data_IF_365986075452
#
_entry.id   IF_365986075452
#
_cell.length_a   1.000
_cell.length_b   1.000
_cell.length_c   1.000
_cell.angle_alpha   90.00
_cell.angle_beta   90.00
_cell.angle_gamma   90.00
#
_symmetry.space_group_name_H-M   'P 1'
#
loop_
_entity.id
_entity.type
_entity.pdbx_description
1 polymer ?
#
# COMPACT_ATOMS: atom_id res chain seq x y z
N UNK A 1 12.12 -14.87 19.04
CA UNK A 1 12.13 -15.58 17.86
C UNK A 1 12.77 -16.89 18.08
N UNK A 2 11.60 -18.45 17.62
CA UNK A 2 12.34 -19.40 17.85
C UNK A 2 13.95 -19.65 17.29
N UNK A 3 14.70 -20.57 17.89
CA UNK A 3 15.48 -21.30 17.50
C UNK A 3 15.89 -21.82 16.19
N UNK A 4 16.79 -21.76 15.59
CA UNK A 4 17.37 -22.64 14.51
C UNK A 4 16.83 -24.15 14.59
N UNK A 5 16.63 -24.59 15.50
CA UNK A 5 17.01 -26.25 15.93
C UNK A 5 15.38 -26.15 16.29
N UNK A 6 14.54 -25.72 16.44
CA UNK A 6 12.93 -25.50 17.19
C UNK A 6 12.76 -25.53 15.51
N UNK A 7 12.77 -24.48 14.49
CA UNK A 7 12.25 -24.05 13.37
C UNK A 7 13.12 -25.31 12.05
N UNK A 8 13.82 -25.87 12.46
CA UNK A 8 13.77 -27.30 11.24
C UNK A 8 13.34 -28.47 11.83
N UNK A 9 12.84 -29.03 13.21
CA UNK A 9 12.25 -29.73 13.83
C UNK A 9 10.55 -29.82 13.52
N UNK A 10 10.77 -28.11 13.28
CA UNK A 10 8.88 -27.85 12.58
C UNK A 10 8.84 -28.23 11.23
N UNK A 11 9.67 -27.64 10.36
CA UNK A 11 9.39 -27.92 8.85
C UNK A 11 9.82 -29.25 8.67
N UNK A 12 11.06 -30.36 9.27
CA UNK A 12 10.62 -31.45 8.93
C UNK A 12 8.93 -31.83 9.52
N UNK A 13 8.75 -31.65 10.50
CA UNK A 13 7.15 -32.24 10.84
C UNK A 13 6.31 -32.10 9.34
N UNK A 14 6.29 -30.63 8.79
CA UNK A 14 5.58 -30.66 7.87
C UNK A 14 5.65 -31.09 6.51
N UNK A 15 7.14 -31.67 6.49
CA UNK A 15 7.32 -32.31 5.27
C UNK A 15 6.79 -33.93 4.73
N UNK A 16 6.04 -34.35 6.41
CA UNK A 16 6.19 -36.01 6.41
C UNK A 16 4.77 -36.30 5.30
N UNK A 17 3.99 -35.50 4.92
CA UNK A 17 3.12 -36.21 3.92
C UNK A 17 3.41 -35.81 2.70
N UNK A 18 4.72 -36.18 2.11
CA UNK A 18 5.44 -35.43 1.34
C UNK A 18 5.10 -34.27 0.35
N UNK A 19 5.51 -33.13 1.54
CA UNK A 19 5.37 -31.36 1.30
C UNK A 19 6.32 -31.61 0.11
N UNK A 20 6.69 -30.35 -1.01
CA UNK A 20 7.77 -30.00 -1.19
C UNK A 20 8.84 -28.72 -1.26
N UNK A 21 7.72 -27.96 0.17
CA UNK A 21 7.84 -26.85 0.16
C UNK A 21 7.44 -26.57 1.57
N UNK A 22 7.87 -25.92 2.84
CA UNK A 22 7.35 -25.62 4.25
C UNK A 22 8.20 -23.95 4.44
N UNK A 23 7.26 -23.38 5.56
CA UNK A 23 7.84 -21.64 5.48
C UNK A 23 7.16 -21.71 7.01
N UNK A 24 8.27 -21.39 8.09
CA UNK A 24 7.56 -20.79 9.00
C UNK A 24 7.68 -19.08 8.75
N UNK A 25 6.23 -18.39 9.00
CA UNK A 25 6.42 -16.99 9.66
C UNK A 25 6.74 -16.48 11.21
N UNK A 26 6.91 -16.34 11.43
CA UNK A 26 6.98 -15.78 13.27
C UNK A 26 6.78 -13.96 13.46
N UNK A 27 5.91 -13.62 14.11
CA UNK A 27 6.18 -12.07 13.82
C UNK A 27 6.07 -12.00 15.80
N UNK A 28 6.00 -11.51 16.10
CA UNK A 28 6.40 -10.15 17.23
C UNK A 28 6.06 -8.56 16.92
N UNK A 29 5.16 -8.31 17.07
CA UNK A 29 4.80 -6.55 16.92
C UNK A 29 4.33 -5.82 17.68
N UNK A 30 4.68 -4.78 18.14
CA UNK A 30 4.15 -4.30 19.15
C UNK A 30 3.45 -2.46 18.55
N UNK A 31 2.17 -2.80 18.39
CA UNK A 31 1.41 -0.84 17.80
C UNK A 31 0.82 0.00 19.26
N UNK A 32 0.92 0.82 18.84
CA UNK A 32 0.61 2.05 19.83
C UNK A 32 -0.21 2.96 18.80
N UNK A 33 -1.26 3.17 19.53
CA UNK A 33 -2.38 4.46 18.63
C UNK A 33 -2.30 5.49 19.74
N UNK A 34 -2.62 6.74 19.17
CA UNK A 34 -3.53 7.90 20.50
C UNK A 34 -4.21 8.64 19.29
N UNK A 35 -5.31 9.21 19.93
CA UNK A 35 -6.52 9.86 19.27
C UNK A 35 -6.31 10.89 20.00
N UNK A 36 -6.52 12.39 19.32
CA UNK A 36 -6.66 13.72 20.18
C UNK A 36 -8.03 13.92 19.45
N UNK A 37 -9.16 14.86 19.83
CA UNK A 37 -10.60 15.14 19.07
C UNK A 37 -10.59 16.09 20.30
N UNK A 38 -10.50 17.75 19.38
CA UNK A 38 -10.63 18.83 19.50
C UNK A 38 -9.82 19.23 20.85
N UNK A 39 -8.33 19.16 20.87
CA UNK A 39 -7.59 19.60 21.60
C UNK A 39 -7.71 18.21 22.86
N UNK A 40 -8.47 17.28 23.09
CA UNK A 40 -8.97 15.99 24.03
C UNK A 40 -8.38 14.86 23.28
N UNK A 41 -7.25 14.67 24.23
CA UNK A 41 -6.80 12.89 24.47
C UNK A 41 -8.06 12.15 24.62
N UNK A 42 -8.71 11.51 23.43
CA UNK A 42 -9.75 10.63 24.09
C UNK A 42 -8.96 9.38 24.20
N UNK A 43 -7.51 8.92 23.43
CA UNK A 43 -7.75 7.08 23.71
C UNK A 43 -5.77 7.04 23.53
N UNK A 44 -5.27 6.55 24.20
CA UNK A 44 -4.26 5.88 24.11
C UNK A 44 -4.27 4.43 24.41
N UNK A 45 -3.68 3.79 23.60
CA UNK A 45 -3.83 2.35 23.16
C UNK A 45 -2.88 1.81 22.48
N UNK A 46 -2.28 0.18 23.36
CA UNK A 46 -0.84 -0.19 22.99
C UNK A 46 -1.43 -1.58 22.99
N UNK A 47 -0.59 -2.47 22.33
CA UNK A 47 -0.79 -3.59 22.35
C UNK A 47 0.18 -4.66 21.73
N UNK A 48 0.81 -5.90 21.95
CA UNK A 48 1.83 -6.86 21.47
C UNK A 48 1.03 -7.88 21.29
N UNK A 49 1.06 -8.47 19.53
CA UNK A 49 0.72 -9.39 18.80
C UNK A 49 1.48 -10.27 18.21
N UNK A 50 1.70 -11.49 19.06
CA UNK A 50 2.34 -12.23 18.53
C UNK A 50 2.20 -13.90 18.29
N UNK A 51 2.80 -14.64 17.26
CA UNK A 51 1.95 -15.95 16.37
C UNK A 51 3.26 -16.19 15.27
N UNK A 52 2.84 -17.31 14.86
CA UNK A 52 3.14 -18.15 14.05
C UNK A 52 2.85 -18.58 12.90
N UNK A 53 2.79 -18.28 11.59
CA UNK A 53 2.44 -19.41 10.75
C UNK A 53 2.96 -19.92 9.85
N UNK A 54 2.76 -21.40 9.61
CA UNK A 54 2.98 -22.70 9.27
C UNK A 54 2.31 -22.32 7.51
N UNK A 55 3.12 -22.54 6.94
CA UNK A 55 3.12 -22.95 5.29
C UNK A 55 3.36 -24.53 4.71
N UNK A 56 2.93 -24.72 3.71
CA UNK A 56 3.07 -25.63 3.36
C UNK A 56 2.79 -26.11 1.94
N UNK A 57 3.35 -26.45 1.22
CA UNK A 57 2.97 -27.08 -0.59
C UNK A 57 3.48 -28.54 -0.62
N UNK A 58 2.28 -28.51 -1.55
CA UNK A 58 2.36 -29.94 -2.37
C UNK A 58 1.99 -30.00 -3.87
N UNK A 59 3.22 -29.86 -4.56
CA UNK A 59 2.69 -29.33 -5.69
C UNK A 59 1.94 -27.54 -5.85
N UNK A 60 0.86 -27.16 -6.65
CA UNK A 60 0.51 -26.10 -6.61
C UNK A 60 -0.54 -26.03 -5.61
N UNK A 61 -0.69 -26.95 -4.37
CA UNK A 61 -1.78 -26.85 -3.44
C UNK A 61 -1.06 -26.34 -2.01
N UNK A 62 -1.47 -25.34 -1.65
CA UNK A 62 -1.11 -24.50 -0.03
C UNK A 62 -1.96 -24.91 1.05
N UNK A 63 -1.47 -25.31 2.24
CA UNK A 63 -2.31 -25.54 3.13
C UNK A 63 -1.20 -24.19 4.32
N UNK A 64 -2.32 -23.15 4.78
CA UNK A 64 -1.87 -22.62 5.74
C UNK A 64 -2.44 -23.14 7.57
N UNK A 65 -1.53 -22.70 8.31
CA UNK A 65 -1.97 -22.64 9.37
C UNK A 65 -1.12 -21.74 10.44
N UNK A 66 -1.97 -21.21 11.53
CA UNK A 66 -1.16 -20.67 12.31
C UNK A 66 -1.51 -20.79 13.63
N UNK A 67 -0.65 -19.99 15.17
CA UNK A 67 -1.00 -20.47 16.32
C UNK A 67 -0.01 -19.15 17.17
N UNK A 68 -0.70 -18.88 18.03
CA UNK A 68 0.38 -18.28 19.12
C UNK A 68 1.02 -18.67 20.51
N UNK A 69 1.11 -19.82 20.27
CA UNK A 69 1.85 -20.42 21.62
C UNK A 69 3.27 -21.06 20.38
N UNK A 70 4.12 -20.36 21.06
CA UNK A 70 5.80 -20.83 20.69
C UNK A 70 6.21 -22.26 21.52
N UNK A 71 5.36 -23.26 22.20
CA UNK A 71 5.81 -24.05 22.87
C UNK A 71 6.43 -25.40 21.71
N UNK A 72 6.96 -26.00 21.43
CA UNK A 72 7.47 -26.97 20.62
C UNK A 72 6.64 -27.91 20.50
N UNK A 73 5.84 -28.30 21.51
CA UNK A 73 4.78 -29.17 21.42
C UNK A 73 3.54 -28.31 20.78
N UNK A 74 3.22 -27.01 20.95
CA UNK A 74 2.31 -26.81 20.07
C UNK A 74 2.16 -26.30 18.28
N UNK A 75 3.41 -26.13 18.78
CA UNK A 75 4.13 -25.74 17.28
C UNK A 75 4.54 -27.44 16.07
N UNK A 76 4.65 -28.14 16.58
CA UNK A 76 4.92 -29.60 16.25
C UNK A 76 3.74 -30.10 15.63
N UNK A 77 2.09 -29.89 16.31
CA UNK A 77 0.72 -30.42 16.60
C UNK A 77 0.68 -29.62 15.51
N UNK A 78 0.71 -27.79 15.44
CA UNK A 78 0.41 -27.51 14.47
C UNK A 78 0.78 -27.60 12.79
N UNK A 79 1.85 -27.88 12.54
CA UNK A 79 2.97 -28.52 11.62
C UNK A 79 2.10 -30.15 11.02
N UNK A 80 1.94 -30.77 12.14
CA UNK A 80 1.31 -31.90 11.32
C UNK A 80 0.19 -31.58 11.80
N UNK A 81 -1.17 -31.25 11.43
CA UNK A 81 -1.86 -30.64 11.59
C UNK A 81 -2.19 -30.01 9.90
N UNK A 82 -1.19 -29.39 9.85
CA UNK A 82 -1.22 -28.78 8.21
C UNK A 82 -0.90 -29.63 7.04
N UNK A 83 0.16 -31.08 7.76
CA UNK A 83 1.22 -31.98 7.10
C UNK A 83 -0.53 -32.37 6.29
N UNK A 84 -1.34 -33.16 7.66
CA UNK A 84 -1.58 -34.25 7.23
C UNK A 84 -3.26 -33.78 6.43
N UNK A 85 -3.43 -32.19 6.33
CA UNK A 85 -4.42 -31.49 5.49
C UNK A 85 -4.06 -31.55 3.71
N UNK A 86 -3.00 -31.78 3.75
CA UNK A 86 -2.07 -32.15 2.11
C UNK A 86 -2.22 -33.72 1.65
N UNK A 87 -2.02 -34.32 2.29
CA UNK A 87 -2.40 -36.51 2.36
C UNK A 87 -1.90 -37.08 3.41
N UNK A 88 -1.33 -38.57 3.03
CA UNK A 88 -0.80 -39.54 4.05
C UNK A 88 0.53 -39.11 4.33
N UNK A 89 0.77 -39.88 5.49
CA UNK A 89 1.97 -40.20 6.17
C UNK A 89 2.93 -40.89 5.34
N UNK A 90 4.26 -40.03 4.46
CA UNK A 90 4.96 -40.33 3.69
C UNK A 90 6.43 -40.51 4.28
N UNK A 91 7.83 -40.82 3.70
CA UNK A 91 9.09 -40.82 4.32
C UNK A 91 9.26 -39.22 4.37
N UNK A 92 9.48 -38.50 5.54
CA UNK A 92 9.67 -37.76 6.10
C UNK A 92 11.43 -36.95 5.05
N UNK A 93 11.33 -35.54 5.45
CA UNK A 93 12.86 -35.38 4.37
C UNK A 93 13.77 -34.63 5.44
N UNK A 94 15.05 -34.65 5.15
CA UNK A 94 15.73 -33.66 6.69
C UNK A 94 15.86 -32.82 6.12
N UNK A 95 15.79 -31.58 6.74
CA UNK A 95 16.21 -30.18 6.49
C UNK A 95 17.69 -29.76 7.07
N UNK A 96 18.24 -28.84 6.62
CA UNK A 96 19.25 -28.50 7.03
C UNK A 96 19.30 -26.77 6.65
N UNK A 97 19.27 -25.97 7.74
CA UNK A 97 19.13 -24.61 7.56
C UNK A 97 20.43 -23.90 7.48
N UNK A 98 20.86 -23.74 6.34
CA UNK A 98 22.87 -23.54 6.01
C UNK A 98 22.68 -21.92 5.82
N UNK A 99 21.46 -21.11 5.07
CA UNK A 99 21.66 -20.07 4.86
C UNK A 99 21.08 -19.18 5.59
N UNK A 100 21.39 -18.96 6.60
CA UNK A 100 21.43 -17.69 7.59
C UNK A 100 21.93 -16.53 6.64
N UNK A 101 20.94 -15.25 6.05
CA UNK A 101 20.95 -14.83 5.66
C UNK A 101 20.95 -13.36 6.73
N UNK A 102 21.63 -12.45 6.46
CA UNK A 102 21.49 -11.13 7.04
C UNK A 102 21.38 -10.17 5.55
N UNK A 103 19.97 -9.67 5.81
CA UNK A 103 20.29 -8.71 4.60
C UNK A 103 20.65 -7.08 5.00
N UNK A 104 20.98 -6.53 4.02
CA UNK A 104 21.82 -4.86 4.49
C UNK A 104 19.80 -4.24 4.74
N UNK A 105 20.12 -3.52 6.17
CA UNK A 105 18.85 -2.62 6.25
C UNK A 105 19.05 -1.42 5.36
N UNK A 106 18.08 -1.64 4.60
CA UNK A 106 18.02 0.17 3.94
C UNK A 106 17.07 1.39 4.45
N UNK A 107 16.45 0.57 5.50
CA UNK A 107 15.73 1.71 6.36
C UNK A 107 16.18 2.14 7.95
N UNK A 108 17.01 2.17 7.69
CA UNK A 108 17.90 2.63 9.57
C UNK A 108 16.74 3.31 10.01
N UNK A 109 16.80 2.66 11.05
CA UNK A 109 15.53 3.65 12.55
C UNK A 109 16.63 4.39 13.14
N UNK A 110 16.45 5.93 13.35
CA UNK A 110 17.08 6.94 14.39
C UNK A 110 17.04 6.91 15.75
N UNK A 111 15.35 6.88 16.12
CA UNK A 111 14.48 6.80 17.10
C UNK A 111 13.04 5.91 16.91
N UNK A 112 13.61 5.04 18.21
CA UNK A 112 12.61 3.69 18.04
C UNK A 112 11.16 4.27 19.10
N UNK A 113 9.55 4.29 18.56
CA UNK A 113 8.98 5.15 19.02
C UNK A 113 8.53 4.28 20.28
N UNK A 114 8.94 3.53 20.95
CA UNK A 114 8.53 2.67 22.59
C UNK A 114 9.57 3.14 22.98
N UNK A 115 10.38 4.00 22.64
CA UNK A 115 11.71 4.59 23.56
C UNK A 115 10.99 6.11 23.90
N UNK A 116 10.48 6.53 23.05
CA UNK A 116 9.41 7.77 22.71
C UNK A 116 8.57 8.02 24.34
N UNK A 117 8.79 9.25 25.09
CA UNK A 117 7.32 9.20 25.87
C UNK A 117 5.98 9.85 25.18
N UNK A 118 5.20 9.08 25.89
CA UNK A 118 3.63 9.82 25.25
C UNK A 118 3.15 10.96 25.24
N UNK A 119 3.91 11.44 26.09
CA UNK A 119 3.71 13.02 26.15
C UNK A 119 4.39 13.44 24.91
N UNK A 120 5.41 13.72 24.54
CA UNK A 120 6.40 14.20 23.04
C UNK A 120 5.56 13.76 22.01
N UNK A 121 4.75 12.40 21.86
CA UNK A 121 3.78 12.08 20.79
C UNK A 121 2.44 13.09 20.44
N UNK A 122 2.06 12.58 21.77
CA UNK A 122 1.14 13.78 22.08
C UNK A 122 1.23 15.37 21.59
N UNK A 123 2.18 15.86 22.19
CA UNK A 123 2.61 17.25 21.84
C UNK A 123 2.85 17.31 20.05
N UNK A 124 3.36 16.25 19.22
CA UNK A 124 3.25 16.62 17.96
C UNK A 124 1.60 16.67 17.62
N UNK A 125 0.58 15.87 18.36
CA UNK A 125 -0.65 15.68 17.85
C UNK A 125 -1.60 17.19 18.03
N UNK A 126 -0.94 17.75 19.48
CA UNK A 126 -1.61 19.06 19.82
C UNK A 126 -0.97 20.22 18.83
N UNK A 127 0.04 20.26 18.06
CA UNK A 127 0.79 21.02 17.14
C UNK A 127 -0.02 20.94 15.98
N UNK A 128 -0.15 19.77 15.47
CA UNK A 128 -1.05 19.31 14.27
C UNK A 128 -2.77 20.23 14.65
N UNK A 129 -2.95 19.91 15.47
CA UNK A 129 -4.70 20.21 15.73
C UNK A 129 -4.70 21.32 15.62
N UNK A 130 -3.91 22.12 16.60
CA UNK A 130 -4.01 23.56 16.60
C UNK A 130 -3.84 24.53 15.09
N UNK A 131 -2.86 23.74 14.67
CA UNK A 131 -2.37 24.65 13.20
C UNK A 131 -3.63 24.20 12.41
N UNK A 132 -4.41 23.42 12.67
CA UNK A 132 -5.23 23.07 11.37
C UNK A 132 -6.53 23.72 12.40
N UNK A 133 -6.66 23.97 13.59
CA UNK A 133 -7.92 24.56 13.87
C UNK A 133 -7.87 26.06 14.07
N UNK A 134 -6.80 26.55 13.89
CA UNK A 134 -6.56 28.42 14.02
C UNK A 134 -6.17 29.00 12.60
N UNK A 135 -6.31 27.13 11.58
CA UNK A 135 -6.59 27.85 10.22
C UNK A 135 -7.29 29.12 9.35
N UNK A 136 -9.05 28.67 9.67
CA UNK A 136 -10.32 29.56 9.52
C UNK A 136 -11.02 29.14 10.44
N UNK A 137 -12.04 30.32 10.84
CA UNK A 137 -13.13 30.02 11.31
C UNK A 137 -14.31 28.85 11.18
N UNK A 138 -14.19 28.80 9.95
CA UNK A 138 -15.40 27.35 9.22
C UNK A 138 -14.66 26.20 9.86
N UNK A 139 -13.42 26.20 9.86
CA UNK A 139 -12.91 24.29 10.83
C UNK A 139 -13.39 24.56 12.30
N UNK A 140 -14.39 23.60 12.12
CA UNK A 140 -15.24 23.53 13.19
C UNK A 140 -15.18 22.08 14.42
N UNK A 141 -13.58 21.18 13.81
CA UNK A 141 -13.92 19.81 14.42
C UNK A 141 -12.73 19.70 13.68
N UNK A 142 -11.94 18.86 14.67
CA UNK A 142 -10.58 18.49 14.17
C UNK A 142 -9.90 17.24 15.32
N UNK A 143 -9.78 16.18 14.32
CA UNK A 143 -9.19 14.94 14.96
C UNK A 143 -8.12 14.60 14.29
N UNK A 144 -7.05 13.98 15.29
CA UNK A 144 -5.40 13.83 15.08
C UNK A 144 -5.66 12.53 15.48
N UNK A 145 -4.99 11.37 14.78
CA UNK A 145 -4.58 10.03 15.24
C UNK A 145 -3.17 10.14 15.20
N UNK A 146 -2.74 9.46 15.76
CA UNK A 146 -0.75 8.70 15.82
C UNK A 146 -1.31 7.68 16.08
N UNK A 147 -0.36 6.70 15.22
CA UNK A 147 -0.19 5.10 15.26
C UNK A 147 1.77 4.79 14.43
N UNK A 148 2.29 3.86 15.53
CA UNK A 148 3.65 3.52 15.46
C UNK A 148 3.27 2.26 15.70
N UNK A 149 4.16 1.22 14.50
CA UNK A 149 4.02 -0.27 14.81
C UNK A 149 5.88 -0.59 14.58
N UNK A 150 6.05 -1.54 15.52
CA UNK A 150 6.90 -1.89 15.86
C UNK A 150 7.06 -3.40 15.09
N UNK A 151 7.30 -4.37 13.78
CA UNK A 151 7.44 -5.63 13.59
C UNK A 151 8.28 -6.40 13.30
N UNK A 152 8.94 -7.05 14.17
CA UNK A 152 10.22 -8.39 14.60
C UNK A 152 9.47 -9.22 13.64
N UNK A 153 10.29 -9.60 12.65
CA UNK A 153 9.67 -10.78 12.14
C UNK A 153 11.09 -11.87 11.68
N UNK A 154 10.99 -13.23 11.57
CA UNK A 154 11.67 -14.32 11.43
C UNK A 154 11.14 -15.08 10.46
N UNK A 155 11.48 -15.30 8.98
CA UNK A 155 11.15 -16.69 8.30
C UNK A 155 12.30 -17.34 8.23
N UNK A 156 11.75 -18.77 8.20
CA UNK A 156 12.74 -19.92 7.82
C UNK A 156 11.79 -20.78 6.92
N UNK A 157 12.92 -21.51 6.13
CA UNK A 157 12.07 -22.50 4.77
C UNK A 157 12.46 -23.75 4.56
N UNK A 158 12.03 -24.98 4.39
CA UNK A 158 12.72 -26.37 3.58
C UNK A 158 13.73 -25.51 2.42
N UNK A 159 13.79 -24.80 1.78
CA UNK A 159 15.10 -24.67 1.34
C UNK A 159 16.06 -23.68 1.85
N UNK A 160 16.58 -23.77 3.30
CA UNK A 160 17.64 -23.91 3.79
C UNK A 160 17.83 -22.40 4.50
N UNK A 161 16.70 -21.53 4.37
CA UNK A 161 16.27 -19.79 4.66
C UNK A 161 16.33 -19.94 6.08
N UNK A 162 16.92 -19.30 7.07
CA UNK A 162 16.53 -18.50 8.20
C UNK A 162 17.39 -17.17 8.42
N UNK A 163 15.92 -15.84 8.19
CA UNK A 163 16.44 -14.57 8.22
C UNK A 163 15.62 -13.76 9.38
N UNK A 164 15.94 -12.55 9.23
CA UNK A 164 14.94 -11.96 10.44
C UNK A 164 14.90 -10.56 10.06
N UNK A 165 13.82 -9.92 9.93
CA UNK A 165 13.90 -8.21 9.65
C UNK A 165 13.58 -7.88 10.95
N UNK A 166 13.21 -6.19 10.96
CA UNK A 166 12.84 -5.29 11.89
C UNK A 166 12.16 -4.26 10.87
N UNK A 167 10.55 -4.25 10.96
CA UNK A 167 9.98 -2.96 10.42
C UNK A 167 9.40 -2.16 11.17
N UNK A 168 9.68 -1.20 11.12
CA UNK A 168 8.95 0.50 11.98
C UNK A 168 8.67 1.26 11.29
N UNK A 169 7.18 1.58 11.14
CA UNK A 169 6.34 2.30 10.80
C UNK A 169 5.88 3.37 11.74
N UNK A 170 5.85 4.49 11.31
CA UNK A 170 4.81 5.90 12.07
C UNK A 170 4.00 6.60 11.29
N UNK A 171 3.21 6.90 11.68
CA UNK A 171 1.78 7.53 10.75
C UNK A 171 1.30 8.49 11.67
N UNK A 172 0.88 9.54 11.17
CA UNK A 172 -0.20 10.53 11.81
C UNK A 172 -1.18 10.60 10.76
N UNK A 173 -2.29 10.95 11.05
CA UNK A 173 -3.85 11.20 10.60
C UNK A 173 -4.48 12.27 11.39
N UNK A 174 -4.73 13.32 10.35
CA UNK A 174 -5.44 14.34 10.35
C UNK A 174 -6.60 14.48 9.70
N UNK A 175 -7.78 15.00 10.15
CA UNK A 175 -8.94 15.11 9.57
C UNK A 175 -9.57 16.33 10.30
N UNK A 176 -9.53 17.35 9.74
CA UNK A 176 -10.43 18.66 9.59
C UNK A 176 -11.68 18.67 8.74
N UNK A 177 -12.77 19.27 9.45
CA UNK A 177 -14.14 19.50 9.16
C UNK A 177 -14.64 21.05 9.06
N UNK A 178 -14.76 21.40 7.47
CA UNK A 178 -15.07 22.64 7.84
C UNK A 178 -16.93 22.99 7.46
N UNK A 179 -17.81 23.82 8.30
CA UNK A 179 -19.04 23.26 8.64
C UNK A 179 -19.22 25.19 8.27
N UNK A 180 -20.54 24.96 7.94
CA UNK A 180 -21.76 26.36 7.97
C UNK A 180 -22.78 25.77 8.01
N UNK A 181 -24.34 26.55 8.10
CA UNK A 181 -25.03 26.31 8.36
C UNK A 181 -26.09 25.44 7.92
N UNK A 182 -25.63 24.83 6.40
CA UNK A 182 -26.35 23.82 5.49
C UNK A 182 -25.68 22.51 5.30
N UNK A 183 -24.11 22.57 5.47
CA UNK A 183 -23.27 21.15 5.05
C UNK A 183 -21.89 21.36 5.79
N UNK A 184 -21.10 20.32 6.07
CA UNK A 184 -20.42 19.69 6.20
C UNK A 184 -18.88 19.28 5.45
N UNK A 185 -18.20 19.87 4.86
CA UNK A 185 -16.93 19.41 4.47
C UNK A 185 -15.33 19.25 5.10
N UNK A 186 -14.86 17.93 4.80
CA UNK A 186 -13.55 17.15 5.15
C UNK A 186 -12.50 16.87 4.29
N UNK A 187 -11.44 17.64 5.11
CA UNK A 187 -10.11 17.56 4.25
C UNK A 187 -8.97 16.86 5.01
N UNK A 188 -8.33 15.82 4.53
CA UNK A 188 -7.38 14.84 5.21
C UNK A 188 -6.05 14.62 4.90
N UNK A 189 -5.29 14.71 5.81
CA UNK A 189 -3.64 14.37 5.40
C UNK A 189 -3.06 13.36 6.37
N UNK A 190 -2.69 12.29 5.69
CA UNK A 190 -2.15 10.86 6.60
C UNK A 190 -0.64 10.58 6.19
N UNK A 191 0.21 11.30 6.78
CA UNK A 191 1.93 10.96 5.95
C UNK A 191 2.01 9.35 7.33
N UNK A 192 2.97 8.92 6.51
CA UNK A 192 3.91 8.12 7.31
C UNK A 192 4.47 7.60 6.17
N UNK A 193 5.43 6.62 6.86
CA UNK A 193 6.98 6.64 7.14
C UNK A 193 7.18 4.89 7.51
N UNK A 194 8.08 4.11 6.90
CA UNK A 194 8.94 2.94 7.45
C UNK A 194 9.92 3.79 8.15
N UNK A 195 9.38 4.35 9.56
CA UNK A 195 10.77 5.37 9.86
C UNK A 195 9.86 5.02 11.64
N UNK A 196 11.08 5.06 12.30
CA UNK A 196 10.61 5.73 14.03
C UNK A 196 10.14 7.01 13.97
N UNK A 197 10.00 7.48 14.91
CA UNK A 197 10.09 9.08 15.44
C UNK A 197 10.55 10.24 14.93
N UNK A 198 11.80 9.97 14.47
CA UNK A 198 12.39 11.24 13.86
C UNK A 198 11.87 11.09 12.66
N UNK A 199 10.81 10.59 11.97
CA UNK A 199 9.93 10.76 11.09
C UNK A 199 9.46 12.69 11.07
N UNK A 200 8.91 12.57 12.43
CA UNK A 200 8.72 14.05 12.50
C UNK A 200 9.58 15.52 12.48
N UNK A 201 11.05 15.15 12.38
CA UNK A 201 12.17 15.76 12.58
C UNK A 201 12.43 16.22 11.22
N UNK A 202 12.23 15.07 10.54
CA UNK A 202 13.61 14.97 9.27
C UNK A 202 12.28 14.88 7.59
N UNK A 203 11.42 14.40 7.99
CA UNK A 203 10.49 14.42 6.91
C UNK A 203 9.16 14.59 7.03
N UNK A 204 8.51 14.48 7.68
CA UNK A 204 7.15 14.97 7.89
C UNK A 204 6.71 16.30 8.72
N UNK A 205 6.46 17.68 8.54
CA UNK A 205 6.45 18.49 9.10
C UNK A 205 4.55 18.58 9.45
N UNK A 206 4.15 18.30 10.53
CA UNK A 206 2.87 18.47 11.04
C UNK A 206 1.82 19.47 10.97
N UNK A 207 2.64 20.76 11.39
CA UNK A 207 1.91 21.67 11.05
C UNK A 207 1.62 22.37 9.39
N UNK A 208 2.60 21.96 8.54
CA UNK A 208 2.15 21.81 7.29
C UNK A 208 1.18 20.90 6.93
N UNK A 209 1.11 19.69 7.03
CA UNK A 209 0.05 18.80 6.69
C UNK A 209 -1.03 18.98 7.45
N UNK A 210 -1.54 19.78 8.73
CA UNK A 210 -2.62 19.93 9.10
C UNK A 210 -3.21 21.22 9.08
N UNK A 211 -2.42 22.23 8.28
CA UNK A 211 -2.97 23.08 7.27
C UNK A 211 -3.54 22.98 6.21
N UNK A 212 -3.08 21.97 5.01
CA UNK A 212 -3.36 21.51 4.02
C UNK A 212 -4.50 20.85 4.20
N UNK A 213 -4.30 19.82 5.56
CA UNK A 213 -6.21 19.42 5.92
C UNK A 213 -7.07 20.55 6.07
N UNK A 214 -6.69 21.17 6.60
CA UNK A 214 -7.99 22.34 7.11
C UNK A 214 -8.20 23.31 5.12
N UNK A 215 -7.32 23.58 4.90
CA UNK A 215 -7.08 23.92 3.80
C UNK A 215 -8.29 23.33 2.64
N UNK A 216 -7.97 22.19 2.88
CA UNK A 216 -9.02 21.09 1.67
C UNK A 216 -10.40 21.23 2.27
N UNK A 217 -10.29 20.98 3.48
CA UNK A 217 -12.33 21.41 4.14
C UNK A 217 -12.89 22.55 3.57
N UNK A 218 -11.98 23.58 4.10
CA UNK A 218 -12.25 24.89 3.75
C UNK A 218 -13.31 25.63 2.20
N UNK A 219 -11.46 24.99 1.56
CA UNK A 219 -11.80 25.35 0.11
C UNK A 219 -13.22 24.06 -0.36
N UNK A 220 -13.57 23.55 -0.23
CA UNK A 220 -14.45 22.20 -0.49
C UNK A 220 -15.73 22.42 0.04
N UNK A 221 -15.81 23.74 1.26
CA UNK A 221 -17.06 24.07 1.93
C UNK A 221 -17.83 24.90 0.96
N UNK A 222 -17.06 25.60 0.27
CA UNK A 222 -17.13 26.91 -0.65
C UNK A 222 -17.09 26.33 -1.95
N UNK A 223 -16.91 25.45 -2.95
CA UNK A 223 -16.80 24.46 -3.94
C UNK A 223 -18.09 24.28 -4.21
N UNK A 224 -18.71 24.80 -5.95
CA UNK A 224 -19.99 24.35 -6.10
C UNK A 224 -19.85 22.92 -6.34
N UNK A 225 -20.93 22.32 -6.89
CA UNK A 225 -21.27 20.60 -7.37
C UNK A 225 -20.69 21.17 -8.90
N UNK A 226 -19.75 19.97 -9.10
CA UNK A 226 -18.99 19.19 -10.10
C UNK A 226 -20.06 18.97 -11.20
N UNK A 227 -20.04 19.77 -12.34
CA UNK A 227 -20.99 19.36 -13.40
C UNK A 227 -20.46 17.56 -14.09
N UNK A 228 -21.64 16.46 -14.26
CA UNK A 228 -21.58 14.93 -15.01
C UNK A 228 -20.87 15.47 -16.62
N UNK A 229 -20.20 14.95 -16.97
CA UNK A 229 -20.22 14.39 -17.98
C UNK A 229 -18.66 13.81 -18.60
N UNK A 230 -18.56 13.67 -19.73
CA UNK A 230 -17.13 12.93 -20.91
C UNK A 230 -16.27 14.01 -21.16
N UNK A 231 -15.02 14.54 -20.48
CA UNK A 231 -14.56 15.10 -20.74
C UNK A 231 -12.66 14.82 -20.21
N UNK A 232 -12.10 15.82 -20.60
CA UNK A 232 -10.43 15.85 -20.52
C UNK A 232 -10.18 16.32 -19.05
N UNK A 233 -9.49 14.95 -18.14
CA UNK A 233 -9.13 15.24 -16.85
C UNK A 233 -7.31 15.41 -16.51
N UNK A 234 -6.88 16.67 -16.06
CA UNK A 234 -5.76 16.79 -15.76
C UNK A 234 -6.10 16.06 -14.25
N UNK A 235 -5.17 14.34 -13.77
CA UNK A 235 -4.87 14.29 -12.84
C UNK A 235 -3.57 14.62 -11.98
N UNK A 236 -3.26 15.09 -10.44
CA UNK A 236 -2.38 15.65 -10.00
C UNK A 236 -1.28 14.41 -9.78
N UNK A 237 -0.23 14.69 -9.09
CA UNK A 237 0.66 14.19 -8.97
C UNK A 237 0.39 13.43 -7.42
N UNK A 238 1.41 12.40 -6.51
CA UNK A 238 1.55 11.49 -5.42
C UNK A 238 0.21 10.80 -5.39
N UNK A 239 -0.94 10.78 -4.83
CA UNK A 239 -2.12 9.84 -4.64
C UNK A 239 -3.25 9.68 -5.73
N UNK A 240 -3.35 10.47 -7.17
CA UNK A 240 -3.52 10.30 -8.26
C UNK A 240 -3.37 9.09 -8.47
N UNK A 241 -1.99 8.45 -8.14
CA UNK A 241 -1.17 7.50 -8.75
C UNK A 241 -2.28 5.80 -7.77
N UNK A 242 -3.12 6.14 -7.52
CA UNK A 242 -4.83 4.90 -6.82
C UNK A 242 -5.43 4.80 -8.08
N UNK A 243 -5.14 5.42 -9.21
CA UNK A 243 -6.17 4.96 -10.30
C UNK A 243 -4.90 3.81 -11.41
N UNK A 244 -3.86 4.30 -11.40
CA UNK A 244 -3.22 3.13 -11.69
C UNK A 244 -3.30 1.55 -10.64
N UNK A 245 -2.94 2.17 -9.02
CA UNK A 245 -2.97 0.94 -8.56
C UNK A 245 -4.06 0.24 -8.41
N UNK A 246 -5.25 0.98 -8.67
CA UNK A 246 -6.84 -0.16 -8.97
C UNK A 246 -6.81 -0.19 -10.22
N UNK A 247 -6.88 0.31 -10.60
CA UNK A 247 -7.51 0.04 -12.17
C UNK A 247 -6.32 -1.06 -13.05
N UNK A 248 -5.36 -1.18 -12.67
CA UNK A 248 -3.81 -2.23 -13.33
C UNK A 248 -3.36 -2.78 -11.91
N UNK A 249 -2.37 -2.57 -11.50
CA UNK A 249 -1.98 -2.52 -10.35
C UNK A 249 -2.01 -4.17 -9.90
N UNK A 250 -3.58 -4.26 -9.28
CA UNK A 250 -3.89 -5.51 -8.72
C UNK A 250 -3.97 -6.62 -9.97
N UNK A 251 -4.66 -6.45 -11.13
CA UNK A 251 -4.79 -7.42 -12.29
C UNK A 251 -2.78 -7.42 -12.67
N UNK A 252 -1.90 -7.09 -12.55
CA UNK A 252 -0.41 -7.43 -12.09
C UNK A 252 -0.13 -8.44 -11.48
N UNK A 253 -0.70 -8.52 -10.21
CA UNK A 253 -0.49 -9.41 -9.11
C UNK A 253 -0.63 -10.97 -9.78
N UNK A 254 0.19 -11.64 -9.90
CA UNK A 254 0.26 -13.25 -9.96
C UNK A 254 -0.72 -14.05 -9.38
N UNK A 255 -1.28 -13.62 -8.07
CA UNK A 255 -2.14 -14.30 -7.25
C UNK A 255 -3.28 -14.64 -8.56
N UNK A 256 -3.88 -12.98 -9.53
CA UNK A 256 -4.78 -13.18 -9.68
C UNK A 256 -4.31 -13.89 -11.34
N UNK A 257 -3.56 -13.33 -11.94
CA UNK A 257 -2.53 -13.98 -13.34
C UNK A 257 -2.71 -15.34 -13.58
N UNK A 258 -2.11 -15.80 -12.42
CA UNK A 258 -1.81 -17.24 -12.08
C UNK A 258 -2.93 -18.25 -12.47
N UNK A 259 -4.37 -17.96 -12.40
CA UNK A 259 -5.28 -18.22 -12.43
C UNK A 259 -6.38 -18.01 -13.60
N UNK A 260 -5.93 -17.57 -14.23
CA UNK A 260 -6.80 -16.83 -15.48
C UNK A 260 -7.54 -15.64 -15.16
N UNK A 261 -7.78 -14.99 -14.13
CA UNK A 261 -8.19 -13.98 -13.37
C UNK A 261 -8.19 -12.73 -13.59
N UNK A 262 -7.21 -12.66 -14.59
CA UNK A 262 -6.96 -11.15 -14.61
C UNK A 262 -7.14 -10.36 -16.34
N UNK A 263 -7.20 -9.35 -17.00
CA UNK A 263 -7.71 -8.58 -18.05
C UNK A 263 -6.02 -9.12 -18.69
N UNK A 264 -5.19 -9.18 -17.99
CA UNK A 264 -3.44 -8.63 -18.01
C UNK A 264 -2.94 -9.93 -18.74
N UNK A 265 -3.17 -11.73 -18.26
CA UNK A 265 -2.98 -13.15 -18.20
C UNK A 265 -2.83 -12.80 -19.79
N UNK A 266 -1.72 -13.25 -20.48
CA UNK A 266 -0.84 -14.04 -21.42
C UNK A 266 -0.32 -12.52 -22.26
N UNK A 267 -0.45 -11.16 -21.40
CA UNK A 267 0.10 -9.80 -22.07
C UNK A 267 1.56 -9.82 -22.16
N UNK A 268 2.66 -10.47 -21.53
CA UNK A 268 3.61 -10.21 -21.92
C UNK A 268 4.08 -9.90 -22.97
N UNK A 269 5.19 -8.75 -23.20
CA UNK A 269 5.61 -8.09 -24.27
C UNK A 269 4.52 -7.48 -25.11
N UNK A 270 3.22 -7.20 -24.70
CA UNK A 270 2.27 -6.44 -25.85
C UNK A 270 1.68 -5.13 -25.24
N UNK A 271 1.79 -4.27 -25.96
CA UNK A 271 0.77 -3.02 -25.60
C UNK A 271 -0.12 -3.30 -24.56
N UNK A 272 -0.33 -2.66 -23.24
CA UNK A 272 -1.34 -2.59 -22.51
C UNK A 272 -1.52 -1.25 -22.55
N UNK A 273 -0.45 -0.03 -22.23
CA UNK A 273 -0.66 1.14 -22.03
C UNK A 273 -0.06 2.54 -23.26
N UNK A 274 -0.45 3.57 -22.88
CA UNK A 274 0.17 4.64 -24.05
C UNK A 274 1.46 4.52 -23.83
N UNK A 275 2.31 4.57 -25.27
CA UNK A 275 3.52 4.79 -25.02
C UNK A 275 4.40 5.82 -24.21
N UNK A 276 3.73 6.54 -23.37
CA UNK A 276 3.64 7.67 -22.40
C UNK A 276 4.34 6.86 -20.99
N UNK A 277 3.21 5.76 -20.75
CA UNK A 277 3.46 4.90 -19.60
C UNK A 277 4.68 4.18 -19.22
N UNK A 278 5.44 4.31 -18.02
CA UNK A 278 6.28 3.05 -17.52
C UNK A 278 5.55 3.48 -16.32
N UNK A 279 5.46 2.01 -15.57
CA UNK A 279 4.88 2.10 -14.78
C UNK A 279 6.17 0.69 -14.04
N UNK A 280 5.92 1.19 -12.14
CA UNK A 280 6.71 0.36 -11.64
C UNK A 280 6.23 0.35 -9.90
N UNK A 281 7.19 -0.81 -9.60
CA UNK A 281 6.27 -1.37 -8.35
C UNK A 281 7.98 -1.67 -7.58
N UNK A 282 8.11 -0.54 -6.42
CA UNK A 282 9.39 -0.23 -6.08
C UNK A 282 9.57 -1.22 -4.21
N UNK A 283 10.00 -1.60 -4.05
CA UNK A 283 10.19 -2.43 -2.36
C UNK A 283 11.33 -1.52 -1.89
N UNK A 284 12.32 -0.93 -2.66
CA UNK A 284 13.27 -0.59 -2.24
C UNK A 284 13.65 0.98 -1.95
N UNK A 285 12.27 1.59 -1.81
CA UNK A 285 12.54 3.58 -1.99
C UNK A 285 12.85 3.48 -0.31
N UNK A 286 13.78 3.98 -0.19
CA UNK A 286 14.27 4.47 1.30
C UNK A 286 13.05 5.09 1.91
N UNK A 287 13.01 4.39 3.15
CA UNK A 287 12.03 4.96 4.17
C UNK A 287 10.31 5.33 4.11
N UNK A 288 10.32 4.60 2.62
CA UNK A 288 8.89 4.44 1.83
C UNK A 288 7.55 3.93 2.86
N UNK A 289 6.57 4.41 3.01
CA UNK A 289 5.14 3.39 3.72
C UNK A 289 5.56 2.11 3.07
N UNK A 290 5.46 1.78 2.17
CA UNK A 290 5.25 0.58 1.53
C UNK A 290 6.65 -0.02 1.00
N UNK A 291 7.32 0.41 1.73
CA UNK A 291 8.98 -0.57 1.59
C UNK A 291 9.18 -1.40 2.39
N UNK A 292 10.29 -2.24 2.41
CA UNK A 292 10.85 -3.17 3.14
C UNK A 292 11.76 -4.33 2.50
N UNK A 293 13.02 -4.32 3.69
CA UNK A 293 14.39 -5.24 2.96
C UNK A 293 13.93 -6.28 2.70
N UNK A 294 13.38 -7.33 3.07
CA UNK A 294 12.60 -8.32 2.45
C UNK A 294 10.76 -8.53 2.47
N UNK A 295 10.76 -9.47 1.28
CA UNK A 295 9.45 -9.77 1.68
C UNK A 295 8.84 -10.79 2.14
N UNK A 296 7.47 -11.46 2.44
CA UNK A 296 6.95 -11.79 3.46
C UNK A 296 7.31 -13.55 2.93
N UNK A 297 7.81 -13.75 2.18
CA UNK A 297 8.96 -14.86 2.09
C UNK A 297 10.49 -15.18 2.08
N UNK A 298 10.99 -13.97 2.78
CA UNK A 298 12.37 -14.06 2.76
C UNK A 298 13.01 -13.25 1.52
N UNK A 299 12.45 -13.28 0.18
CA UNK A 299 13.22 -12.75 -0.78
C UNK A 299 13.19 -11.51 -0.94
N UNK A 300 14.57 -10.94 -1.40
CA UNK A 300 15.23 -9.24 -1.43
C UNK A 300 13.92 -8.22 -2.25
N UNK A 301 13.26 -7.47 -1.52
CA UNK A 301 12.28 -6.43 -1.91
C UNK A 301 13.50 -6.07 -3.63
N UNK A 302 12.62 -5.52 -4.09
CA UNK A 302 13.06 -4.72 -5.62
C UNK A 302 12.69 -3.74 -6.54
N UNK A 303 12.87 -2.83 -7.25
CA UNK A 303 12.33 -2.44 -8.28
C UNK A 303 11.96 -3.06 -9.68
N UNK A 304 10.56 -3.24 -9.43
CA UNK A 304 9.75 -3.89 -10.65
C UNK A 304 9.31 -3.27 -11.84
N UNK A 305 10.08 -3.24 -12.86
CA UNK A 305 9.21 -2.58 -14.05
C UNK A 305 8.61 -3.65 -14.70
N UNK A 306 6.95 -3.60 -14.35
CA UNK A 306 5.69 -3.48 -14.61
C UNK A 306 5.35 -3.49 -16.09
N UNK A 307 5.63 -2.16 -16.56
CA UNK A 307 5.13 -1.61 -17.77
C UNK A 307 6.32 -0.67 -18.30
N UNK A 308 7.01 -0.51 -19.18
CA UNK A 308 7.65 0.25 -19.80
C UNK A 308 7.51 0.76 -21.68
N UNK A 309 7.14 1.79 -21.47
CA UNK A 309 6.39 2.64 -22.55
C UNK A 309 5.55 2.01 -23.17
N UNK A 310 4.71 1.99 -22.40
CA UNK A 310 3.51 1.14 -22.60
C UNK A 310 3.12 -0.44 -23.05
N UNK A 311 4.40 -1.26 -22.70
CA UNK A 311 4.59 -2.60 -22.85
C UNK A 311 4.89 -3.57 -21.62
N UNK A 312 3.76 -4.16 -21.89
CA UNK A 312 3.83 -5.13 -20.25
C UNK A 312 5.02 -5.80 -20.39
N UNK A 313 5.79 -6.19 -19.01
CA UNK A 313 7.93 -6.34 -19.24
C UNK A 313 7.61 -7.50 -18.20
N UNK A 314 6.79 -7.50 -16.55
CA UNK A 314 6.63 -8.35 -15.58
C UNK A 314 5.54 -8.43 -14.79
N UNK A 315 5.33 -9.24 -13.86
CA UNK A 315 3.63 -9.01 -13.12
C UNK A 315 4.68 -9.70 -11.61
N UNK A 316 3.78 -9.03 -10.44
CA UNK A 316 4.45 -9.20 -9.15
C UNK A 316 3.94 -10.37 -8.68
N UNK A 317 4.99 -11.45 -8.41
CA UNK A 317 5.20 -12.80 -8.03
C UNK A 317 5.56 -13.40 -6.79
N UNK A 318 4.85 -13.90 -6.61
CA UNK A 318 5.10 -14.35 -4.98
C UNK A 318 5.58 -16.30 -5.33
N UNK A 319 6.09 -16.91 -4.72
CA UNK A 319 6.82 -18.18 -4.64
C UNK A 319 5.72 -19.07 -5.20
N UNK A 320 4.44 -19.32 -4.64
CA UNK A 320 3.39 -20.40 -5.23
C UNK A 320 3.18 -19.70 -7.16
N UNK A 321 2.79 -18.61 -6.95
CA UNK A 321 2.35 -18.12 -8.36
C UNK A 321 3.77 -18.41 -8.93
N UNK A 322 4.96 -18.27 -8.49
CA UNK A 322 6.19 -18.85 -9.62
C UNK A 322 5.78 -19.68 -10.31
N UNK A 323 5.63 -20.92 -9.64
CA UNK A 323 5.78 -22.25 -10.08
C UNK A 323 4.27 -22.43 -10.78
N UNK A 324 3.39 -21.65 -10.68
CA UNK A 324 2.14 -21.97 -11.04
C UNK A 324 2.66 -21.37 -12.88
N UNK A 325 3.11 -19.97 -12.83
CA UNK A 325 3.74 -19.51 -13.67
C UNK A 325 5.16 -19.66 -14.54
N UNK A 326 5.86 -20.54 -13.97
CA UNK A 326 7.38 -21.59 -14.42
C UNK A 326 8.07 -20.28 -14.49
N UNK A 327 8.08 -19.11 -13.69
CA UNK A 327 8.67 -17.99 -13.79
C UNK A 327 9.63 -17.54 -12.56
N UNK A 328 10.18 -16.26 -12.13
CA UNK A 328 11.17 -16.07 -10.82
C UNK A 328 9.75 -15.50 -10.08
N UNK A 329 10.57 -15.16 -8.54
CA UNK A 329 9.69 -14.67 -7.82
C UNK A 329 9.96 -12.98 -7.74
N UNK A 330 9.62 -12.12 -7.58
CA UNK A 330 9.72 -10.64 -7.99
C UNK A 330 10.09 -10.03 -6.49
N UNK A 331 10.29 -10.34 -4.88
CA UNK A 331 10.41 -9.63 -3.78
C UNK A 331 8.66 -9.10 -3.17
N UNK A 332 7.93 -9.56 -4.12
CA UNK A 332 6.47 -9.12 -4.08
C UNK A 332 5.27 -9.52 -2.96
N UNK A 333 5.95 -10.51 -2.49
CA UNK A 333 5.44 -11.47 -1.42
C UNK A 333 4.65 -11.00 -0.16
N UNK A 334 3.25 -10.65 0.49
CA UNK A 334 2.82 -9.66 1.10
C UNK A 334 1.95 -9.85 2.03
N UNK A 335 1.36 -9.59 3.78
CA UNK A 335 0.85 -10.54 4.38
C UNK A 335 0.30 -9.44 5.19
N UNK A 336 -0.34 -8.90 5.72
CA UNK A 336 -0.67 -8.17 6.97
C UNK A 336 -0.09 -8.56 8.29
N UNK A 337 -0.33 -9.98 8.97
CA UNK A 337 0.67 -10.66 9.59
C UNK A 337 0.94 -12.22 10.45
N UNK A 338 1.04 -12.89 11.04
CA UNK A 338 1.32 -14.25 11.12
C UNK A 338 -0.02 -14.87 10.34
N UNK A 339 -1.23 -14.35 10.58
CA UNK A 339 -2.81 -14.77 10.87
C UNK A 339 -3.07 -15.16 9.12
N UNK A 340 -1.92 -14.24 8.16
CA UNK A 340 -2.39 -14.45 6.91
C UNK A 340 -1.31 -15.26 6.16
N UNK A 341 -2.04 -16.13 5.44
CA UNK A 341 -1.09 -16.60 4.03
C UNK A 341 -0.89 -15.34 3.35
N UNK A 342 0.83 -15.28 2.67
CA UNK A 342 0.76 -14.11 1.91
C UNK A 342 0.51 -14.36 0.77
N UNK A 343 0.69 -13.38 -0.21
CA UNK A 343 0.10 -13.48 -1.77
C UNK A 343 0.96 -12.35 -2.41
N UNK A 344 1.13 -12.52 -3.63
CA UNK A 344 1.78 -11.36 -4.59
C UNK A 344 1.09 -9.85 -4.27
N UNK A 345 1.59 -8.97 -4.11
CA UNK A 345 1.37 -7.51 -3.49
C UNK A 345 1.81 -6.70 -4.04
N UNK A 346 1.31 -5.02 -4.12
CA UNK A 346 2.18 -3.73 -4.92
C UNK A 346 2.67 -3.56 -3.10
N UNK A 347 3.87 -2.57 -3.73
CA UNK A 347 4.79 -2.38 -2.51
C UNK A 347 4.66 -0.65 -2.91
N UNK A 348 5.80 0.27 -3.27
CA UNK A 348 5.60 1.44 -3.91
C UNK A 348 4.98 1.29 -5.62
N UNK A 349 4.13 1.50 -5.86
CA UNK A 349 3.57 1.12 -7.11
C UNK A 349 3.15 2.95 -7.83
N UNK A 350 4.06 3.60 -9.00
CA UNK A 350 3.43 4.33 -9.33
C UNK A 350 4.29 4.80 -11.31
N UNK A 351 3.42 5.42 -11.96
CA UNK A 351 4.05 6.04 -12.94
C UNK A 351 4.90 6.81 -13.20
N UNK A 352 5.95 6.13 -13.66
CA UNK A 352 7.31 7.04 -14.12
C UNK A 352 7.24 8.37 -14.08
N UNK A 353 8.45 9.23 -14.07
CA UNK A 353 7.97 11.09 -14.95
C UNK A 353 8.41 10.41 -15.97
N UNK A 354 7.51 11.52 -16.76
CA UNK A 354 7.32 11.67 -18.76
C UNK A 354 8.48 13.09 -18.58
N UNK A 355 7.88 13.53 -20.02
CA UNK A 355 8.60 14.95 -19.95
C UNK A 355 7.67 15.81 -20.44
N UNK A 356 6.58 16.15 -20.63
CA UNK A 356 5.25 17.04 -20.53
C UNK A 356 5.85 18.09 -18.63
N UNK A 357 5.18 19.71 -19.07
CA UNK A 357 5.21 20.01 -17.69
C UNK A 357 3.75 20.13 -17.81
N UNK A 358 3.60 20.43 -16.35
CA UNK A 358 2.35 20.95 -15.74
C UNK A 358 1.86 22.00 -16.02
N UNK A 359 2.37 22.85 -16.40
CA UNK A 359 1.82 23.87 -17.21
C UNK A 359 0.94 23.69 -18.52
N UNK A 360 2.22 22.56 -19.32
CA UNK A 360 1.88 22.85 -20.88
C UNK A 360 0.22 21.51 -20.87
N UNK A 361 0.05 20.51 -19.82
CA UNK A 361 -0.88 19.88 -19.11
C UNK A 361 -2.64 20.21 -19.16
N UNK A 362 -2.35 21.48 -18.12
CA UNK A 362 -3.60 22.37 -17.77
C UNK A 362 -3.62 23.14 -19.03
N UNK A 363 -2.91 23.51 -19.57
CA UNK A 363 -3.18 24.81 -20.44
C UNK A 363 -3.85 23.56 -22.29
N UNK A 364 -3.65 22.78 -22.33
CA UNK A 364 -4.15 21.65 -23.24
C UNK A 364 -5.67 21.45 -23.23
N UNK A 365 -6.34 22.16 -21.84
CA UNK A 365 -7.36 21.87 -21.83
C UNK A 365 -8.40 22.77 -22.06
N UNK A 366 -9.41 22.93 -22.96
CA UNK A 366 -9.69 24.11 -22.91
C UNK A 366 -11.14 23.72 -22.19
N UNK A 367 -11.64 22.80 -21.47
CA UNK A 367 -13.09 22.30 -21.06
C UNK A 367 -12.98 21.54 -20.51
N UNK A 368 -12.72 21.01 -19.28
CA UNK A 368 -12.40 19.83 -18.43
C UNK A 368 -12.19 19.84 -16.70
N UNK A 369 -11.62 18.87 -16.19
CA UNK A 369 -11.61 19.23 -15.02
C UNK A 369 -9.62 19.00 -14.44
N UNK A 370 -9.74 19.41 -13.65
CA UNK A 370 -7.99 19.56 -12.76
C UNK A 370 -8.66 18.73 -11.42
N UNK A 371 -8.32 17.10 -11.31
CA UNK A 371 -8.57 16.64 -10.06
C UNK A 371 -7.19 16.55 -9.54
N UNK A 372 -7.35 17.55 -8.71
CA UNK A 372 -5.82 17.64 -7.58
C UNK A 372 -5.21 17.02 -6.20
N UNK A 373 -6.72 16.32 -5.84
CA UNK A 373 -6.47 15.44 -4.50
C UNK A 373 -7.56 14.27 -5.10
N UNK A 374 -7.37 13.35 -5.31
CA UNK A 374 -8.12 11.50 -5.58
C UNK A 374 -8.74 11.30 -4.04
N UNK A 375 -9.79 10.68 -3.75
CA UNK A 375 -9.81 10.39 -2.62
C UNK A 375 -10.32 8.83 -2.74
N UNK A 376 -10.99 8.29 -2.22
CA UNK A 376 -10.97 6.46 -1.94
C UNK A 376 -11.76 6.53 -3.66
N UNK A 377 -11.57 4.89 -3.72
CA UNK A 377 -12.68 4.47 -4.14
C UNK A 377 -13.15 2.95 -4.71
N UNK A 378 -13.44 2.38 -5.62
CA UNK A 378 -13.76 0.89 -5.48
C UNK A 378 -13.35 0.56 -6.86
N UNK A 379 -12.91 -0.62 -7.20
CA UNK A 379 -12.50 -1.80 -8.66
C UNK A 379 -13.16 -2.71 -8.73
N UNK A 380 -14.01 -3.22 -9.87
CA UNK A 380 -14.33 -4.92 -9.80
C UNK A 380 -12.87 -5.19 -10.27
N UNK A 381 -11.97 -6.07 -9.57
CA UNK A 381 -10.42 -6.73 -10.67
C UNK A 381 -11.23 -7.63 -11.73
N UNK A 382 -12.22 -8.24 -11.88
CA UNK A 382 -12.67 -9.15 -13.09
C UNK A 382 -13.09 -8.17 -14.21
N UNK A 383 -13.57 -6.88 -14.01
CA UNK A 383 -13.81 -6.16 -15.26
C UNK A 383 -13.02 -5.05 -15.41
N UNK A 384 -12.41 -4.65 -14.21
CA UNK A 384 -10.98 -3.81 -14.42
C UNK A 384 -12.34 -2.11 -14.09
N UNK A 385 -13.77 -2.59 -13.94
CA UNK A 385 -14.09 -0.84 -13.76
C UNK A 385 -13.92 -0.01 -12.32
N UNK A 386 -14.05 0.76 -12.66
CA UNK A 386 -13.84 1.52 -11.22
C UNK A 386 -14.29 2.38 -11.22
N UNK A 387 -14.90 3.29 -9.98
CA UNK A 387 -15.09 4.78 -9.54
C UNK A 387 -14.09 5.45 -8.28
N UNK A 388 -13.24 6.12 -8.80
CA UNK A 388 -12.82 7.19 -7.36
C UNK A 388 -13.38 8.33 -7.11
N UNK A 389 -13.68 8.93 -6.24
CA UNK A 389 -13.94 10.19 -5.76
C UNK A 389 -12.46 11.01 -5.87
N UNK A 390 -12.88 12.43 -6.25
CA UNK A 390 -12.66 13.26 -6.23
C UNK A 390 -12.09 14.40 -4.92
N UNK A 391 -11.46 14.62 -4.22
CA UNK A 391 -12.00 15.44 -2.69
C UNK A 391 -11.10 16.64 -3.35
N UNK A 392 -10.22 16.95 -4.09
CA UNK A 392 -10.42 18.40 -4.10
C UNK A 392 -10.23 18.95 -5.86
N UNK A 393 -11.21 19.13 -6.51
CA UNK A 393 -11.17 19.39 -7.61
C UNK A 393 -11.48 20.72 -8.23
N UNK A 394 -10.92 21.62 -9.72
CA UNK A 394 -11.38 22.26 -10.25
C UNK A 394 -11.74 22.34 -11.53
N UNK A 395 -12.38 23.05 -11.73
CA UNK A 395 -12.40 23.37 -13.89
C UNK A 395 -11.50 24.12 -14.50
N UNK A 396 -11.60 23.65 -15.64
CA UNK A 396 -10.19 23.84 -16.46
C UNK A 396 -10.92 24.69 -17.48
N UNK A 397 -10.67 25.89 -17.84
CA UNK A 397 -11.57 26.52 -18.83
C UNK A 397 -10.69 27.41 -19.47
N UNK A 398 -10.23 27.48 -20.75
CA UNK A 398 -9.52 27.81 -22.09
C UNK A 398 -8.08 28.05 -21.28
N UNK A 399 -7.24 26.42 -21.20
CA UNK A 399 -6.30 26.34 -20.21
C UNK A 399 -5.48 26.61 -19.08
N UNK A 400 -6.92 27.31 -18.27
CA UNK A 400 -6.73 28.02 -16.89
C UNK A 400 -7.87 27.39 -15.72
N UNK A 401 -6.83 27.10 -14.55
CA UNK A 401 -7.36 26.24 -13.48
C UNK A 401 -8.53 27.55 -12.90
N UNK A 402 -9.73 27.53 -12.62
CA UNK A 402 -10.86 28.78 -12.43
C UNK A 402 -11.20 28.08 -11.13
N UNK A 403 -12.97 27.90 -11.07
CA UNK A 403 -13.82 27.29 -9.55
C UNK A 403 -13.07 26.42 -9.13
N UNK A 404 -13.11 26.26 -7.69
CA UNK A 404 -13.16 24.78 -6.99
C UNK A 404 -14.71 24.38 -7.04
N UNK A 405 -14.20 22.54 -7.35
CA UNK A 405 -15.77 21.92 -7.70
C UNK A 405 -15.28 20.42 -6.75
N UNK A 406 -17.02 20.20 -6.32
CA UNK A 406 -16.85 18.90 -5.56
C UNK A 406 -17.88 17.94 -5.89
N UNK A 407 -17.93 16.80 -5.23
CA UNK A 407 -19.14 15.40 -5.67
C UNK A 407 -18.38 15.08 -6.81
N UNK A 408 -17.58 15.70 -7.58
CA UNK A 408 -16.89 14.58 -8.71
C UNK A 408 -16.06 13.44 -8.57
N UNK A 409 -16.36 12.28 -9.19
CA UNK A 409 -16.21 10.87 -9.50
C UNK A 409 -15.83 10.47 -10.94
N UNK A 410 -14.28 10.06 -11.30
CA UNK A 410 -13.66 9.45 -12.10
C UNK A 410 -14.02 8.00 -12.18
N UNK A 411 -14.75 7.82 -13.41
CA UNK A 411 -15.70 6.30 -13.56
C UNK A 411 -15.21 6.28 -15.39
N UNK A 412 -14.51 4.90 -15.00
CA UNK A 412 -13.71 4.13 -16.28
C UNK A 412 -13.27 2.59 -16.26
N UNK A 413 -12.54 2.12 -16.79
CA UNK A 413 -11.88 1.07 -16.78
C UNK A 413 -10.66 1.00 -16.81
N UNK A 414 -9.58 0.42 -16.29
CA UNK A 414 -8.37 0.08 -15.97
C UNK A 414 -7.59 0.03 -17.64
N UNK A 415 -7.85 -1.01 -18.26
CA UNK A 415 -7.92 -1.14 -19.94
C UNK A 415 -7.92 0.00 -20.90
N UNK A 416 -8.68 0.55 -20.22
CA UNK A 416 -9.11 1.99 -21.46
C UNK A 416 -8.32 3.19 -20.79
N UNK A 417 -8.22 3.50 -19.39
CA UNK A 417 -7.64 4.77 -19.34
C UNK A 417 -6.09 4.94 -19.29
N UNK A 418 -5.63 3.67 -19.49
CA UNK A 418 -3.88 3.38 -19.32
C UNK A 418 -3.70 3.98 -20.76
N UNK A 419 -4.65 3.87 -22.15
CA UNK A 419 -4.45 4.23 -23.22
C UNK A 419 -4.49 5.43 -23.27
N UNK A 420 -6.05 5.98 -22.97
CA UNK A 420 -6.02 7.61 -23.18
C UNK A 420 -5.09 8.44 -22.34
N UNK A 421 -4.58 7.78 -21.60
CA UNK A 421 -3.30 9.16 -20.93
C UNK A 421 -2.22 9.54 -21.89
N UNK A 422 -2.47 10.93 -22.43
CA UNK A 422 -1.35 11.28 -23.57
C UNK A 422 -0.58 12.12 -23.03
N UNK A 423 -0.45 12.59 -21.87
CA UNK A 423 0.13 13.53 -21.10
C UNK A 423 1.23 13.16 -19.62
N UNK A 424 1.95 13.41 -19.63
CA UNK A 424 3.12 12.80 -18.05
C UNK A 424 3.79 14.27 -18.21
N UNK A 425 3.65 14.28 -16.49
CA UNK A 425 4.79 15.32 -16.81
C UNK A 425 6.04 14.92 -15.95
N UNK A 426 7.11 15.42 -15.08
CA UNK A 426 8.34 15.21 -14.45
C UNK A 426 8.09 15.26 -12.74
N UNK A 427 7.00 15.83 -12.48
CA UNK A 427 6.33 15.84 -11.13
C UNK A 427 6.17 14.88 -10.32
N UNK A 428 7.13 13.70 -10.46
CA UNK A 428 5.86 12.38 -9.45
C UNK A 428 6.50 12.72 -7.94
N UNK A 429 4.98 12.72 -7.52
CA UNK A 429 5.47 12.54 -5.78
C UNK A 429 4.48 10.88 -5.66
N UNK A 430 4.36 10.87 -4.57
CA UNK A 430 4.17 9.27 -3.58
C UNK A 430 2.89 9.63 -2.27
N UNK A 431 2.30 8.69 -2.12
CA UNK A 431 1.31 9.04 -1.03
C UNK A 431 1.22 7.71 -0.43
N UNK A 432 0.39 8.04 1.09
CA UNK A 432 0.63 6.71 1.81
C UNK A 432 -0.88 6.33 1.64
N UNK A 433 -1.03 4.37 1.38
CA UNK A 433 -2.17 4.45 1.36
C UNK A 433 -2.21 2.76 1.93
N UNK A 434 -3.05 2.39 2.46
CA UNK A 434 -3.79 0.84 2.90
C UNK A 434 -4.49 0.45 1.89
N UNK A 435 -3.48 -0.96 1.58
CA UNK A 435 -4.29 -1.86 0.49
C UNK A 435 -4.76 -3.21 1.41
N UNK A 436 -6.11 -3.75 0.97
CA UNK A 436 -6.82 -4.50 1.41
C UNK A 436 -7.17 -5.57 0.54
N UNK A 437 -6.49 -6.98 0.92
CA UNK A 437 -6.66 -8.35 -0.22
C UNK A 437 -6.69 -9.43 0.93
N UNK A 438 -7.12 -10.95 0.10
CA UNK A 438 -6.72 -11.80 0.52
C UNK A 438 -5.95 -12.13 1.45
N UNK A 439 -4.66 -11.56 1.54
CA UNK A 439 -3.34 -11.70 2.56
C UNK A 439 -3.98 -10.64 4.31
N UNK A 440 -4.73 -9.99 4.15
CA UNK A 440 -5.24 -8.92 4.92
C UNK A 440 -4.77 -7.19 4.23
N UNK A 441 -4.56 -6.49 5.04
CA UNK A 441 -4.72 -5.02 4.92
C UNK A 441 -2.87 -4.62 5.05
N UNK A 442 -2.24 -4.07 3.89
CA UNK A 442 -0.80 -3.98 3.82
C UNK A 442 -0.89 -2.45 3.78
N UNK A 443 0.58 -1.83 4.58
CA UNK A 443 0.69 -0.57 4.08
C UNK A 443 1.34 -0.28 2.80
N UNK A 444 0.69 0.41 1.70
CA UNK A 444 1.80 0.92 -0.03
C UNK A 444 1.87 2.01 0.19
N UNK A 445 2.77 2.54 -0.50
CA UNK A 445 2.79 3.25 -1.49
C UNK A 445 1.94 3.66 -2.65
N UNK A 446 1.29 5.06 -3.53
CA UNK A 446 0.69 5.22 -4.77
C UNK A 446 1.73 6.38 -5.20
N UNK A 447 1.41 6.33 -6.61
CA UNK A 447 2.30 7.10 -7.00
C UNK A 447 2.39 7.83 -8.46
N UNK A 448 2.07 9.28 -8.94
CA UNK A 448 2.29 9.22 -10.36
C UNK A 448 3.11 10.72 -10.55
N UNK A 449 3.16 11.43 -11.28
CA UNK A 449 3.49 12.94 -11.84
C UNK A 449 2.20 12.87 -12.31
N UNK A 450 1.67 14.12 -12.11
CA UNK A 450 0.51 14.69 -13.01
C UNK A 450 0.39 14.63 -14.65
N UNK A 451 -0.65 13.71 -14.73
CA UNK A 451 -1.26 13.03 -16.14
C UNK A 451 -2.58 13.57 -16.85
N UNK A 452 -2.27 13.38 -18.16
CA UNK A 452 -4.04 14.23 -18.70
C UNK A 452 -4.41 12.94 -19.59
N UNK A 453 -5.58 12.81 -18.91
CA UNK A 453 -6.77 11.75 -19.37
C UNK A 453 -7.40 12.54 -20.64
N UNK A 454 -7.74 11.47 -21.82
CA UNK A 454 -7.58 12.66 -22.99
C UNK A 454 -9.60 12.74 -22.66
N UNK A 455 -9.83 11.60 -22.41
CA UNK A 455 -11.27 11.70 -22.19
C UNK A 455 -11.58 10.86 -20.68
N UNK A 456 -12.40 10.92 -19.91
CA UNK A 456 -13.12 10.35 -19.04
C UNK A 456 -14.48 10.20 -18.35
N UNK A 457 -14.94 9.26 -18.43
CA UNK A 457 -16.08 10.00 -17.55
C UNK A 457 -16.13 10.44 -16.03
N UNK A 458 -17.15 11.85 -15.57
CA UNK A 458 -16.79 12.95 -14.85
C UNK A 458 -18.62 12.29 -14.21
N UNK A 459 -18.66 12.15 -12.88
CA UNK A 459 -19.56 11.46 -12.32
C UNK A 459 -19.79 13.02 -11.19
N UNK A 460 -20.71 13.78 -11.66
CA UNK A 460 -21.34 15.11 -10.52
C UNK A 460 -22.21 14.83 -9.57
N UNK A 461 -22.66 16.15 -9.43
CA UNK A 461 -23.98 16.20 -8.78
C UNK A 461 -25.12 17.33 -9.42
N UNK A 462 -25.90 17.32 -9.50
CA UNK A 462 -26.83 18.29 -9.65
C UNK A 462 -27.15 19.04 -8.65
#
# INVERSE_FOLDING_TARGET
MISKEIATQVLEKCLITGGDFAEIFEEDSITNSISVLDDKVENILGGRDYGIGIRIFKNLKSVYAYTNDNSLSSLLDTAYKAAIALGKIEDGKSIVLNNQKTFKNMHPIKIYPNTVDCKDKIKVMKTAYKSAKDFHSDISKVSVGYLDKEQNILIANSEGLYTEDTRIRTRLMINAIASNENENQTGSQNPGRLMGFEMFKDEVDPEYHAKEAAKTAHIMLHAKNCPAGKMPVAIDNGFGGVIFHEACGHSLEATAVAKGNSVFCDKLGQQIASSKITAIDDGTMKNYWGSSNIDDEGTPTRRNVLIENGILKSYMVDKLNARRMNTEVTGSSRRQSYKYEPTSRMTNTYIAPGEDKVEDIIKSIDDGLYAKKMGGGSVNPVTGEFNFAVSEGYLVKNGEITEPVRGASLIGKGSEILMDIDMVSDNVAQAEGMCGSKSGSIPVNVGQPMIRVKSITVGGRE
#
